data_IF_958744288208
#
_entry.id   IF_958744288208
#
_cell.length_a   1.000
_cell.length_b   1.000
_cell.length_c   1.000
_cell.angle_alpha   90.00
_cell.angle_beta   90.00
_cell.angle_gamma   90.00
#
_symmetry.space_group_name_H-M   'P 1'
#
loop_
_entity.id
_entity.type
_entity.pdbx_description
1 polymer ?
#
# COMPACT_ATOMS: atom_id res chain seq x y z
N UNK A 1 46.24 13.02 -1.30
CA UNK A 1 45.50 13.77 -0.23
C UNK A 1 44.40 14.05 -0.47
N UNK A 2 43.32 13.41 0.19
CA UNK A 2 42.02 13.56 0.13
C UNK A 2 41.56 14.97 0.71
N UNK A 3 40.88 15.97 0.23
CA UNK A 3 40.70 17.34 0.23
C UNK A 3 39.29 16.76 0.86
N UNK A 4 39.28 17.68 2.26
CA UNK A 4 38.38 17.70 3.38
C UNK A 4 37.34 18.28 2.36
N UNK A 5 35.74 17.78 2.51
CA UNK A 5 34.75 18.74 1.71
C UNK A 5 34.47 19.71 2.06
N UNK A 6 34.07 20.89 1.30
CA UNK A 6 33.63 22.30 1.34
C UNK A 6 32.69 22.33 2.98
N UNK A 7 32.99 23.18 3.92
CA UNK A 7 31.65 23.30 4.58
C UNK A 7 30.61 23.70 4.50
N UNK A 8 30.03 24.08 3.09
CA UNK A 8 29.07 24.29 2.90
C UNK A 8 28.25 23.32 2.07
N UNK A 9 29.28 21.95 1.80
CA UNK A 9 28.78 20.54 1.22
C UNK A 9 28.54 19.84 2.89
N UNK A 10 29.48 20.24 3.84
CA UNK A 10 29.19 19.22 5.02
C UNK A 10 27.33 19.75 5.47
N UNK A 11 27.70 21.27 5.67
CA UNK A 11 26.44 21.85 6.55
C UNK A 11 25.21 21.59 5.45
N UNK A 12 25.21 21.73 4.24
CA UNK A 12 23.87 20.96 3.35
C UNK A 12 23.75 19.75 3.77
N UNK A 13 24.15 18.80 3.62
CA UNK A 13 24.47 17.07 3.79
C UNK A 13 23.77 16.63 5.07
N UNK A 14 24.61 17.82 6.10
CA UNK A 14 23.75 17.22 7.42
C UNK A 14 22.19 18.48 8.03
N UNK A 15 22.22 19.01 7.06
CA UNK A 15 20.89 19.68 7.21
C UNK A 15 19.77 18.98 6.26
N UNK A 16 19.83 18.47 5.61
CA UNK A 16 19.58 17.66 4.23
C UNK A 16 19.48 15.94 5.34
N UNK A 17 20.35 15.78 5.69
CA UNK A 17 20.05 14.34 7.02
C UNK A 17 19.44 14.67 7.49
N UNK A 18 19.44 15.88 8.58
CA UNK A 18 18.57 16.02 9.59
C UNK A 18 17.06 15.84 9.35
N UNK A 19 16.75 17.07 8.09
CA UNK A 19 15.40 16.42 7.74
C UNK A 19 14.95 15.26 7.17
N UNK A 20 15.52 14.53 6.45
CA UNK A 20 15.30 13.43 6.07
C UNK A 20 14.50 12.40 7.03
N UNK A 21 14.89 12.72 8.51
CA UNK A 21 14.15 11.92 9.55
C UNK A 21 13.25 12.51 10.33
N UNK A 22 12.89 13.48 10.40
CA UNK A 22 11.96 15.05 11.01
C UNK A 22 10.83 14.53 11.03
N UNK A 23 10.23 14.25 11.78
CA UNK A 23 8.81 14.14 12.18
C UNK A 23 7.72 15.57 11.70
N UNK A 24 6.58 15.22 11.17
CA UNK A 24 5.49 16.20 10.45
C UNK A 24 5.17 17.46 11.18
N UNK A 25 5.30 16.95 12.52
CA UNK A 25 5.47 19.01 13.86
C UNK A 25 6.46 19.86 13.77
N UNK A 26 7.74 19.03 13.17
CA UNK A 26 9.43 19.79 12.95
C UNK A 26 9.40 20.14 12.26
N UNK A 27 8.26 19.84 11.01
CA UNK A 27 9.15 20.29 9.29
C UNK A 27 8.79 21.77 8.99
N UNK A 28 9.57 22.20 8.21
CA UNK A 28 9.40 24.05 8.07
C UNK A 28 8.12 23.13 6.67
N UNK A 29 7.62 24.60 6.83
CA UNK A 29 6.49 24.64 6.20
C UNK A 29 6.63 24.71 4.57
N UNK A 30 5.86 24.04 3.76
CA UNK A 30 6.03 23.73 2.64
C UNK A 30 6.65 23.13 1.73
N UNK A 31 7.29 22.36 2.61
CA UNK A 31 8.55 21.24 2.16
C UNK A 31 8.13 19.87 1.46
N UNK A 32 6.91 20.02 1.93
CA UNK A 32 6.36 18.65 1.06
C UNK A 32 6.16 18.83 -0.57
N UNK A 33 5.53 18.03 -0.98
CA UNK A 33 6.15 18.03 -3.08
C UNK A 33 4.42 17.91 -3.01
N UNK A 34 3.89 18.64 -4.57
CA UNK A 34 2.79 18.64 -5.01
C UNK A 34 2.37 17.71 -5.62
N UNK A 35 1.08 16.84 -6.61
CA UNK A 35 0.27 15.74 -6.54
C UNK A 35 1.01 16.20 -8.03
N UNK A 36 1.47 15.09 -8.66
CA UNK A 36 1.80 15.58 -10.24
C UNK A 36 2.82 16.08 -10.61
N UNK A 37 4.07 16.51 -9.26
CA UNK A 37 5.26 17.67 -9.91
C UNK A 37 5.78 16.67 -10.46
N UNK A 38 7.11 16.95 -10.73
CA UNK A 38 8.05 16.35 -11.85
C UNK A 38 9.03 15.07 -10.64
N UNK A 39 9.24 15.37 -9.36
CA UNK A 39 9.09 14.55 -8.37
C UNK A 39 8.33 13.62 -8.12
N UNK A 40 7.21 13.85 -8.10
CA UNK A 40 5.98 12.87 -7.82
C UNK A 40 5.88 11.48 -9.22
N UNK A 41 5.82 12.43 -10.50
CA UNK A 41 5.82 11.54 -11.90
C UNK A 41 6.91 10.69 -11.51
N UNK A 42 8.36 11.29 -11.04
CA UNK A 42 9.64 10.28 -11.19
C UNK A 42 9.60 8.94 -10.09
N UNK A 43 8.82 9.59 -8.68
CA UNK A 43 8.60 8.36 -7.77
C UNK A 43 7.59 7.51 -8.40
N UNK A 44 6.87 7.81 -9.01
CA UNK A 44 5.25 6.78 -9.78
C UNK A 44 6.29 5.82 -10.81
N UNK A 45 7.20 6.55 -11.83
CA UNK A 45 7.65 5.79 -12.36
C UNK A 45 8.88 4.77 -12.59
N UNK A 46 9.60 5.17 -11.16
CA UNK A 46 10.51 4.23 -10.45
C UNK A 46 10.11 3.41 -9.61
N UNK A 47 9.05 3.29 -8.98
CA UNK A 47 7.99 2.45 -8.25
C UNK A 47 7.53 1.25 -9.29
N UNK A 48 6.82 1.49 -10.80
CA UNK A 48 6.46 0.86 -11.69
C UNK A 48 7.83 0.13 -12.09
N UNK A 49 8.74 0.72 -12.32
CA UNK A 49 10.03 -0.27 -12.77
C UNK A 49 10.94 -0.95 -11.97
N UNK A 50 10.52 -0.54 -10.42
CA UNK A 50 10.65 -1.89 -9.55
C UNK A 50 9.85 -2.74 -9.47
N UNK A 51 8.21 -2.49 -9.22
CA UNK A 51 7.28 -3.78 -9.49
C UNK A 51 7.28 -4.82 -10.84
N UNK A 52 7.93 -3.79 -11.61
CA UNK A 52 8.03 -4.82 -12.96
C UNK A 52 9.61 -5.51 -12.93
N UNK A 53 10.81 -4.79 -12.14
CA UNK A 53 12.31 -5.78 -12.07
C UNK A 53 11.98 -6.98 -11.40
N UNK A 54 11.35 -6.65 -10.12
CA UNK A 54 10.97 -7.57 -8.87
C UNK A 54 10.26 -8.80 -9.70
N UNK A 55 9.37 -8.33 -10.79
CA UNK A 55 7.86 -9.26 -10.98
C UNK A 55 8.67 -10.19 -12.27
N UNK A 56 9.58 -9.81 -12.86
CA UNK A 56 10.62 -10.34 -14.25
C UNK A 56 11.51 -11.05 -13.42
N UNK A 57 12.47 -10.63 -12.50
CA UNK A 57 13.34 -11.29 -11.44
C UNK A 57 12.48 -12.77 -10.97
N UNK A 58 11.49 -12.56 -10.47
CA UNK A 58 10.68 -13.68 -10.33
C UNK A 58 10.78 -14.94 -11.00
N UNK A 59 10.12 -14.58 -12.40
CA UNK A 59 9.77 -15.13 -13.33
C UNK A 59 10.59 -16.09 -13.98
N UNK A 60 12.15 -15.35 -14.20
CA UNK A 60 13.07 -16.22 -14.69
C UNK A 60 13.94 -16.42 -13.82
N UNK A 61 14.17 -16.36 -12.42
CA UNK A 61 14.55 -16.90 -11.23
C UNK A 61 14.33 -18.83 -11.22
N UNK A 62 15.60 -19.36 -10.43
CA UNK A 62 15.60 -20.49 -10.50
C UNK A 62 14.34 -21.01 -8.62
N UNK A 63 13.98 -22.05 -9.05
CA UNK A 63 13.02 -22.37 -7.31
C UNK A 63 13.63 -21.77 -6.41
N UNK A 64 14.57 -22.21 -5.65
CA UNK A 64 15.41 -21.66 -4.92
C UNK A 64 15.11 -19.77 -4.45
N UNK A 65 15.56 -19.03 -6.04
CA UNK A 65 15.45 -18.07 -5.78
C UNK A 65 14.32 -17.24 -6.01
N UNK A 66 13.17 -18.14 -6.42
CA UNK A 66 11.77 -17.96 -6.12
C UNK A 66 10.69 -17.69 -4.93
N UNK A 67 11.59 -18.69 -4.04
CA UNK A 67 11.10 -18.89 -2.91
C UNK A 67 11.25 -17.91 -2.11
N UNK A 68 12.78 -17.08 -2.07
CA UNK A 68 13.53 -16.17 -1.71
C UNK A 68 12.47 -15.24 -1.54
N UNK A 69 12.76 -14.43 -3.23
CA UNK A 69 11.68 -12.87 -3.47
C UNK A 69 10.04 -13.13 -2.77
N UNK A 70 9.74 -14.30 -3.03
CA UNK A 70 8.37 -14.77 -3.01
C UNK A 70 8.25 -14.51 -0.75
N UNK A 71 9.19 -14.50 -0.24
CA UNK A 71 9.53 -14.64 1.26
C UNK A 71 9.94 -12.74 1.35
N UNK A 72 11.07 -12.73 1.09
CA UNK A 72 11.54 -11.47 1.30
C UNK A 72 10.07 -10.34 0.58
N UNK A 73 9.42 -10.47 -0.26
CA UNK A 73 8.35 -9.65 -0.61
C UNK A 73 7.12 -9.72 0.48
N UNK A 74 6.98 -10.59 1.18
CA UNK A 74 5.85 -11.03 2.53
C UNK A 74 6.54 -9.98 3.68
N UNK A 75 7.88 -10.62 4.04
CA UNK A 75 8.21 -9.97 5.02
C UNK A 75 8.36 -8.23 5.30
N UNK A 76 9.27 -8.14 4.53
CA UNK A 76 10.11 -6.85 4.17
C UNK A 76 8.94 -6.02 4.93
N UNK A 77 7.63 -5.74 4.17
CA UNK A 77 6.75 -4.94 4.38
C UNK A 77 5.61 -5.30 6.15
N UNK A 78 6.39 -6.39 6.85
CA UNK A 78 5.93 -6.25 8.32
C UNK A 78 7.06 -5.74 9.21
N UNK A 79 8.14 -5.87 8.75
CA UNK A 79 9.35 -5.07 9.48
C UNK A 79 8.96 -3.41 8.81
N UNK A 80 9.14 -3.37 7.99
CA UNK A 80 8.98 -1.66 7.23
C UNK A 80 7.62 -1.53 8.56
N UNK A 81 6.59 -1.74 8.47
CA UNK A 81 5.59 -1.56 9.40
C UNK A 81 6.56 -1.27 11.07
N UNK A 82 7.15 -2.11 11.44
CA UNK A 82 7.54 -2.25 13.04
C UNK A 82 8.74 -1.22 12.84
N UNK A 83 9.50 -0.82 11.76
CA UNK A 83 10.35 0.25 11.69
C UNK A 83 9.60 1.42 11.87
N UNK A 84 8.48 1.86 11.50
CA UNK A 84 7.90 2.70 11.07
C UNK A 84 7.06 3.11 12.46
N UNK A 85 6.83 2.29 13.32
CA UNK A 85 5.42 2.19 14.65
C UNK A 85 7.24 2.47 15.65
N UNK A 86 8.22 1.98 15.39
CA UNK A 86 9.69 2.71 16.08
C UNK A 86 9.75 4.25 16.04
N UNK A 87 9.97 4.19 15.09
CA UNK A 87 9.99 5.97 14.89
C UNK A 87 8.99 6.76 15.14
N UNK A 88 7.84 6.21 15.14
CA UNK A 88 6.49 7.39 15.58
C UNK A 88 6.84 7.31 16.96
N UNK A 89 6.86 6.25 17.57
CA UNK A 89 7.22 6.24 19.24
C UNK A 89 8.79 7.32 19.52
N UNK A 90 9.77 6.87 19.06
CA UNK A 90 11.11 7.42 19.32
C UNK A 90 10.87 9.08 18.98
N UNK A 91 10.00 9.65 18.52
CA UNK A 91 9.41 10.73 18.45
C UNK A 91 8.26 11.60 19.65
N UNK A 92 7.39 10.58 20.10
CA UNK A 92 6.72 10.82 21.56
C UNK A 92 5.45 11.24 20.40
N UNK A 93 5.01 10.77 18.66
CA UNK A 93 3.95 10.75 18.61
C UNK A 93 3.20 9.71 18.77
N UNK A 94 1.72 10.24 19.00
CA UNK A 94 0.63 9.13 18.70
C UNK A 94 0.67 7.83 18.13
N UNK A 95 0.83 6.83 18.79
CA UNK A 95 1.07 5.32 17.93
C UNK A 95 -0.10 5.04 17.45
N UNK A 96 -1.53 5.77 18.08
CA UNK A 96 -2.71 5.17 17.77
C UNK A 96 -3.20 5.97 16.51
N UNK A 97 -2.17 6.78 16.03
CA UNK A 97 -2.49 7.18 14.04
C UNK A 97 -1.78 6.29 13.30
N UNK A 98 -0.96 5.60 13.48
CA UNK A 98 -0.24 5.03 12.94
C UNK A 98 -0.36 3.49 12.91
N UNK A 99 -1.27 3.31 13.49
CA UNK A 99 -1.23 1.57 13.75
C UNK A 99 -2.00 0.87 12.70
N UNK A 100 -1.64 -0.23 12.16
CA UNK A 100 -1.66 -1.23 10.83
C UNK A 100 -2.97 -1.40 10.17
N UNK A 101 -3.82 -0.13 10.61
CA UNK A 101 -6.02 -0.71 10.68
C UNK A 101 -5.84 -0.06 8.77
N UNK A 102 -5.44 0.83 8.56
CA UNK A 102 -5.28 1.15 7.13
C UNK A 102 -4.78 -0.44 6.22
N UNK A 103 -6.10 -0.11 4.86
CA UNK A 103 -6.02 -1.53 4.18
C UNK A 103 -4.56 -1.69 3.46
N UNK A 104 -3.78 -1.05 2.84
CA UNK A 104 -2.40 -1.03 2.46
C UNK A 104 -1.40 -1.89 3.54
N UNK A 105 -1.78 -1.35 4.90
CA UNK A 105 -0.78 -1.83 6.10
C UNK A 105 -1.20 -3.05 6.36
N UNK A 106 -2.52 -3.50 6.74
CA UNK A 106 -3.13 -4.68 6.95
C UNK A 106 -2.43 -5.37 5.54
N UNK A 107 -2.24 -5.35 4.03
CA UNK A 107 -2.26 -6.00 3.36
C UNK A 107 -0.66 -6.78 3.57
N UNK A 108 0.59 -6.31 3.96
CA UNK A 108 1.53 -6.27 4.41
C UNK A 108 1.44 -7.47 5.38
N UNK A 109 0.64 -7.20 6.40
CA UNK A 109 0.44 -8.70 7.06
C UNK A 109 -0.25 -9.54 6.28
N UNK A 110 -1.36 -9.55 5.45
CA UNK A 110 -1.80 -10.47 4.62
C UNK A 110 -0.79 -11.10 3.80
N UNK A 111 0.04 -10.42 3.26
CA UNK A 111 1.25 -10.98 2.18
C UNK A 111 1.87 -12.21 3.27
N UNK A 112 2.16 -11.66 4.50
CA UNK A 112 3.05 -12.28 5.37
C UNK A 112 1.79 -14.08 5.73
N UNK A 113 0.84 -13.47 6.37
CA UNK A 113 -0.30 -14.53 6.67
C UNK A 113 -0.31 -15.48 5.52
N UNK A 114 -0.84 -15.42 4.39
CA UNK A 114 -0.39 -15.67 3.01
C UNK A 114 0.37 -16.70 2.57
N UNK A 115 1.56 -15.93 3.15
CA UNK A 115 3.20 -17.08 2.47
C UNK A 115 3.25 -18.18 3.11
N UNK A 116 3.19 -18.06 4.73
CA UNK A 116 3.30 -18.74 5.91
C UNK A 116 2.45 -19.92 6.48
N UNK A 117 0.74 -19.42 6.58
CA UNK A 117 -0.39 -19.94 7.18
C UNK A 117 -1.08 -20.27 6.47
N UNK A 118 -1.46 -19.67 5.64
CA UNK A 118 -2.91 -20.14 5.13
C UNK A 118 -2.73 -21.61 3.80
N UNK A 119 -1.45 -22.35 3.59
CA UNK A 119 -1.21 -23.31 3.11
C UNK A 119 -2.61 -24.33 3.37
N UNK A 120 -2.97 -24.42 4.72
CA UNK A 120 -3.73 -25.73 5.20
C UNK A 120 -5.16 -24.77 5.40
N UNK A 121 -5.65 -23.80 4.53
CA UNK A 121 -6.70 -23.64 4.96
C UNK A 121 -7.46 -22.85 3.77
N UNK A 122 -7.69 -23.59 3.04
CA UNK A 122 -7.95 -23.56 1.40
C UNK A 122 -9.13 -21.92 1.19
N UNK A 123 -10.01 -22.30 2.24
CA UNK A 123 -11.12 -21.15 1.94
C UNK A 123 -10.71 -19.98 2.72
N UNK A 124 -9.94 -19.62 3.56
CA UNK A 124 -9.98 -18.17 4.01
C UNK A 124 -8.48 -18.45 3.22
N UNK A 125 -7.84 -18.95 2.43
CA UNK A 125 -6.96 -18.84 1.44
C UNK A 125 -7.56 -18.08 0.28
N UNK A 126 -8.57 -18.03 -0.15
CA UNK A 126 -9.34 -18.18 -1.48
C UNK A 126 -9.68 -16.61 -1.53
N UNK A 127 -10.41 -16.28 0.66
CA UNK A 127 -10.83 -14.84 0.62
C UNK A 127 -10.05 -14.01 0.77
N UNK A 128 -8.80 -14.13 1.29
CA UNK A 128 -7.70 -13.45 1.30
C UNK A 128 -7.06 -13.47 -0.15
N UNK A 129 -7.01 -14.47 -0.82
CA UNK A 129 -6.19 -14.42 -2.09
C UNK A 129 -7.20 -13.08 -3.32
N UNK A 130 -8.62 -13.57 -2.84
CA UNK A 130 -9.45 -12.39 -4.05
C UNK A 130 -9.61 -11.31 -3.53
N UNK A 131 -9.25 -11.19 -2.11
CA UNK A 131 -9.31 -9.37 -1.67
C UNK A 131 -7.55 -9.22 -1.51
N UNK A 132 -6.79 -9.74 -1.78
CA UNK A 132 -5.96 -9.00 -1.56
C UNK A 132 -5.47 -8.58 -3.69
N UNK A 133 -6.10 -9.31 -4.62
CA UNK A 133 -6.29 -8.81 -5.89
C UNK A 133 -7.40 -8.23 -6.03
N UNK A 134 -8.34 -8.10 -5.57
CA UNK A 134 -9.66 -7.42 -5.82
C UNK A 134 -9.69 -5.88 -5.31
N UNK A 135 -9.17 -5.57 -4.22
CA UNK A 135 -9.06 -4.52 -3.12
C UNK A 135 -8.01 -4.08 -3.04
N UNK A 136 -6.74 -5.28 -2.70
CA UNK A 136 -5.56 -4.63 -2.08
C UNK A 136 -5.16 -4.35 -3.01
N UNK A 137 -4.33 -4.41 -4.12
CA UNK A 137 -3.53 -4.51 -5.09
C UNK A 137 -4.13 -2.86 -6.00
N UNK A 138 -5.22 -2.93 -6.25
CA UNK A 138 -6.07 -1.44 -6.54
C UNK A 138 -6.19 -0.62 -6.09
N UNK A 139 -5.92 -0.70 -4.98
CA UNK A 139 -5.78 0.56 -3.59
C UNK A 139 -4.35 0.55 -3.28
N UNK A 140 -3.56 0.10 -3.11
CA UNK A 140 -1.71 0.14 -3.35
C UNK A 140 -1.35 0.78 -4.74
N UNK A 141 -1.55 0.66 -5.73
CA UNK A 141 -1.20 1.61 -7.09
C UNK A 141 -2.45 2.80 -7.10
N UNK A 142 -3.53 2.86 -6.34
CA UNK A 142 -3.97 4.14 -6.15
C UNK A 142 -3.13 5.01 -5.00
N UNK A 143 -2.69 4.01 -4.22
CA UNK A 143 -1.65 4.91 -2.65
C UNK A 143 -0.23 5.38 -3.78
N UNK A 144 -0.10 4.86 -4.42
CA UNK A 144 1.00 5.44 -5.25
C UNK A 144 0.54 6.95 -6.39
N UNK A 145 -0.16 6.50 -7.03
CA UNK A 145 -0.64 7.99 -7.69
C UNK A 145 -1.89 8.68 -6.95
N UNK A 146 -1.94 8.99 -5.49
CA UNK A 146 -2.59 10.02 -5.16
C UNK A 146 -1.81 9.34 -3.41
N UNK A 147 -0.90 9.73 -3.78
CA UNK A 147 -0.47 9.26 -2.07
C UNK A 147 -0.75 10.61 -0.98
N UNK A 148 -1.23 10.35 0.20
CA UNK A 148 -1.89 11.35 1.21
C UNK A 148 -1.01 11.70 2.21
N UNK A 149 0.64 11.30 2.41
CA UNK A 149 1.32 11.83 3.14
C UNK A 149 2.68 13.14 2.36
N UNK A 150 2.03 13.56 1.60
CA UNK A 150 2.62 14.85 0.57
C UNK A 150 3.46 15.54 1.43
N UNK A 151 2.96 16.21 2.84
CA UNK A 151 3.23 17.11 4.19
C UNK A 151 4.78 16.91 4.03
N UNK A 152 5.41 15.33 3.95
CA UNK A 152 6.48 14.69 3.67
C UNK A 152 7.56 15.31 2.53
N UNK A 153 8.50 15.64 2.22
CA UNK A 153 9.54 15.71 1.08
C UNK A 153 9.33 14.70 0.52
N UNK A 154 9.40 14.44 -0.94
CA UNK A 154 9.77 13.09 -1.89
C UNK A 154 11.20 12.55 -1.39
N UNK A 155 12.17 12.95 -0.94
CA UNK A 155 13.51 12.76 -0.63
C UNK A 155 13.46 12.32 1.07
N UNK A 156 12.45 11.88 1.72
CA UNK A 156 11.87 11.70 3.01
C UNK A 156 11.81 10.25 3.55
N UNK A 157 12.23 10.05 4.99
CA UNK A 157 12.06 8.10 5.30
C UNK A 157 10.91 7.97 5.08
N UNK A 158 9.95 9.06 6.13
CA UNK A 158 8.48 8.45 5.32
C UNK A 158 7.85 8.03 4.14
N UNK A 159 8.16 9.40 2.86
CA UNK A 159 8.11 8.73 2.05
C UNK A 159 8.76 7.65 1.18
N UNK A 160 9.60 7.56 1.52
CA UNK A 160 10.55 6.39 0.94
C UNK A 160 10.08 5.34 1.30
N UNK A 161 9.73 4.99 2.56
CA UNK A 161 9.12 3.73 3.52
C UNK A 161 8.09 3.58 2.74
N UNK A 162 7.21 4.82 2.49
CA UNK A 162 5.84 4.51 2.06
C UNK A 162 6.00 4.09 0.80
N UNK A 163 6.52 4.34 -0.29
CA UNK A 163 6.99 3.90 -1.45
C UNK A 163 7.44 2.43 -1.64
N UNK A 164 8.30 2.43 -1.06
CA UNK A 164 9.05 0.93 -0.78
C UNK A 164 8.06 -0.23 -0.33
N UNK A 165 6.98 -0.09 0.68
CA UNK A 165 6.29 -0.65 1.26
C UNK A 165 4.98 -1.03 0.44
N UNK A 166 4.43 -0.16 -0.55
CA UNK A 166 3.59 -0.32 -1.65
C UNK A 166 4.46 -1.26 -2.73
N UNK A 167 5.27 -0.78 -3.35
CA UNK A 167 6.05 -1.43 -4.62
C UNK A 167 6.37 -2.58 -3.98
N UNK A 168 6.59 -3.30 -2.53
CA UNK A 168 6.80 -4.73 -2.05
C UNK A 168 5.60 -5.42 -2.12
N UNK A 169 4.19 -4.61 -1.45
CA UNK A 169 3.10 -5.90 -1.51
C UNK A 169 2.64 -5.92 -2.99
N UNK A 170 2.63 -4.42 -3.86
CA UNK A 170 1.94 -4.93 -5.07
C UNK A 170 2.55 -5.98 -5.79
N UNK A 171 4.07 -5.80 -5.46
CA UNK A 171 4.85 -7.42 -6.16
C UNK A 171 5.05 -8.48 -5.78
N UNK A 172 4.36 -8.47 -4.18
CA UNK A 172 4.30 -9.70 -4.18
C UNK A 172 2.90 -10.32 -4.41
N UNK A 173 1.92 -9.36 -4.94
CA UNK A 173 0.51 -9.88 -5.12
C UNK A 173 0.61 -10.57 -6.63
N UNK A 174 1.51 -9.46 -7.42
CA UNK A 174 1.72 -9.72 -9.13
C UNK A 174 1.99 -10.82 -9.02
N UNK A 175 3.57 -11.05 -8.11
CA UNK A 175 3.96 -12.53 -8.23
C UNK A 175 3.35 -14.10 -8.00
N UNK A 176 1.97 -13.32 -6.71
CA UNK A 176 1.28 -14.94 -6.59
C UNK A 176 -0.13 -15.16 -7.59
N UNK A 177 -0.07 -13.96 -8.56
CA UNK A 177 -1.05 -13.89 -9.50
C UNK A 177 -0.20 -15.07 -10.61
N UNK A 178 1.09 -14.80 -10.73
CA UNK A 178 2.16 -15.24 -11.83
C UNK A 178 2.15 -16.60 -11.40
N UNK A 179 2.18 -16.80 -10.08
CA UNK A 179 2.76 -18.99 -9.92
C UNK A 179 1.43 -19.14 -9.57
N UNK A 180 0.31 -18.58 -9.91
CA UNK A 180 -1.23 -19.25 -9.82
C UNK A 180 -1.45 -19.68 -8.03
N UNK A 181 -0.39 -18.77 -7.59
CA UNK A 181 -0.85 -18.83 -6.46
C UNK A 181 -1.70 -18.33 -5.58
N UNK A 182 -2.77 -16.99 -6.36
CA UNK A 182 -3.69 -16.33 -6.27
C UNK A 182 -4.77 -16.51 -8.06
N UNK A 183 -5.45 -16.83 -7.88
CA UNK A 183 -6.39 -17.50 -9.29
C UNK A 183 -7.49 -16.34 -8.95
N UNK A 184 -7.26 -15.06 -9.57
CA UNK A 184 -8.66 -14.35 -9.31
C UNK A 184 -10.29 -15.05 -10.16
N UNK A 185 -11.41 -14.58 -9.82
CA UNK A 185 -12.33 -15.61 -10.41
C UNK A 185 -13.81 -14.46 -10.37
N UNK A 186 -14.18 -14.25 -10.83
CA UNK A 186 -15.45 -13.15 -11.18
C UNK A 186 -16.35 -14.27 -10.46
N UNK A 187 -16.28 -15.33 -10.29
CA UNK A 187 -17.46 -16.11 -9.68
C UNK A 187 -17.14 -16.25 -8.11
N UNK A 188 -16.36 -16.14 -8.02
CA UNK A 188 -15.58 -15.85 -6.30
C UNK A 188 -15.42 -14.33 -5.85
N UNK A 189 -15.77 -13.08 -6.89
CA UNK A 189 -15.56 -12.05 -6.04
C UNK A 189 -16.61 -11.51 -5.06
N UNK A 190 -17.36 -12.45 -4.91
CA UNK A 190 -18.34 -11.90 -3.74
C UNK A 190 -17.41 -12.26 -1.89
N UNK A 191 -16.08 -12.97 -2.45
CA UNK A 191 -15.30 -13.29 -1.22
C UNK A 191 -14.46 -11.73 -1.11
N UNK A 192 -14.38 -11.02 -1.77
CA UNK A 192 -13.91 -9.72 -1.77
C UNK A 192 -14.99 -9.29 -0.83
N UNK A 193 -16.17 -9.15 -1.39
CA UNK A 193 -17.20 -8.55 -0.53
C UNK A 193 -17.02 -9.14 1.27
N UNK A 194 -17.30 -10.34 1.18
CA UNK A 194 -17.12 -11.09 2.24
C UNK A 194 -15.70 -10.45 3.56
N UNK A 195 -14.82 -9.87 2.92
CA UNK A 195 -13.79 -9.36 3.53
C UNK A 195 -13.95 -8.63 4.12
N UNK A 196 -14.74 -7.30 3.04
CA UNK A 196 -14.89 -6.32 4.13
C UNK A 196 -16.08 -6.35 4.83
N UNK A 197 -17.05 -7.32 4.94
CA UNK A 197 -18.07 -7.31 5.64
C UNK A 197 -17.48 -8.02 7.01
N UNK A 198 -16.31 -8.53 6.87
CA UNK A 198 -15.17 -8.99 8.08
C UNK A 198 -14.29 -7.53 8.57
N UNK A 199 -14.26 -7.25 7.86
CA UNK A 199 -12.63 -6.26 8.52
C UNK A 199 -12.98 -4.49 8.78
N UNK A 200 -13.86 -4.01 8.21
CA UNK A 200 -14.66 -2.75 7.91
C UNK A 200 -15.86 -2.95 9.51
N UNK A 201 -16.36 -3.53 9.52
CA UNK A 201 -17.09 -3.37 11.13
C UNK A 201 -15.86 -2.61 12.18
N UNK A 202 -14.92 -4.02 12.57
CA UNK A 202 -14.02 -3.42 13.75
C UNK A 202 -13.58 -2.19 13.70
N UNK A 203 -13.07 -2.46 12.47
CA UNK A 203 -11.98 -0.70 12.20
C UNK A 203 -12.80 0.21 11.92
N UNK A 204 -14.37 0.47 11.84
CA UNK A 204 -15.29 1.43 11.90
C UNK A 204 -15.31 1.66 13.29
N UNK A 205 -15.19 1.19 14.60
CA UNK A 205 -15.90 0.67 15.58
C UNK A 205 -14.77 1.63 16.12
N UNK A 206 -13.37 0.77 15.86
CA UNK A 206 -11.74 1.88 16.45
C UNK A 206 -11.95 3.06 16.11
N UNK A 207 -11.90 3.38 15.07
CA UNK A 207 -12.34 4.88 14.30
C UNK A 207 -13.30 5.67 15.17
N UNK A 208 -14.55 5.30 15.42
CA UNK A 208 -14.98 5.93 16.57
C UNK A 208 -14.69 6.29 17.67
N UNK A 209 -14.19 4.98 18.31
CA UNK A 209 -13.48 5.29 20.02
C UNK A 209 -12.54 5.71 19.84
N UNK A 210 -11.58 5.44 18.74
CA UNK A 210 -10.43 6.56 18.98
C UNK A 210 -10.21 7.95 18.48
N UNK A 211 -11.08 8.33 17.46
CA UNK A 211 -11.17 9.10 16.68
C UNK A 211 -10.19 9.23 15.77
N UNK A 212 -10.01 8.03 14.77
CA UNK A 212 -9.39 7.77 14.34
C UNK A 212 -9.97 7.75 12.32
N UNK A 213 -9.27 7.77 11.33
CA UNK A 213 -10.09 7.39 10.20
C UNK A 213 -9.24 6.55 9.42
N UNK A 214 -8.85 5.18 9.75
CA UNK A 214 -8.41 3.93 9.35
C UNK A 214 -9.66 3.53 7.89
N UNK A 215 -8.84 3.31 6.99
CA UNK A 215 -9.35 2.92 5.49
C UNK A 215 -10.21 4.10 5.05
N UNK A 216 -10.46 5.33 5.47
CA UNK A 216 -10.80 6.67 5.32
C UNK A 216 -12.53 6.09 5.51
N UNK A 217 -13.39 5.44 5.88
CA UNK A 217 -14.46 4.78 6.96
C UNK A 217 -15.63 5.59 7.10
N UNK A 218 -14.88 6.25 7.69
CA UNK A 218 -15.53 7.46 8.54
C UNK A 218 -15.16 9.16 7.95
N UNK A 219 -14.93 10.11 7.42
CA UNK A 219 -14.60 10.90 6.55
C UNK A 219 -13.68 10.93 5.06
N UNK A 220 -14.20 11.51 4.12
CA UNK A 220 -13.14 11.44 2.85
C UNK A 220 -11.74 11.91 3.00
N UNK A 221 -10.44 11.53 2.29
CA UNK A 221 -9.70 11.84 1.81
C UNK A 221 -9.56 13.13 1.17
N UNK A 222 -8.60 14.32 1.81
CA UNK A 222 -8.88 15.49 0.87
C UNK A 222 -7.83 14.86 -0.38
N UNK A 223 -8.24 15.61 -1.99
CA UNK A 223 -7.85 15.17 -2.58
C UNK A 223 -8.64 13.52 -3.68
N UNK A 224 -8.88 12.97 -2.55
CA UNK A 224 -9.48 12.10 -3.47
C UNK A 224 -10.71 11.94 -4.51
N UNK A 225 -10.50 11.10 -5.25
CA UNK A 225 -11.96 11.36 -6.64
C UNK A 225 -13.31 11.02 -5.97
N UNK A 226 -12.77 10.13 -4.60
CA UNK A 226 -14.48 9.68 -3.65
C UNK A 226 -14.73 11.15 -2.60
N UNK A 227 -14.23 12.40 -2.77
CA UNK A 227 -14.50 13.44 -2.26
C UNK A 227 -15.60 14.17 -3.04
N UNK A 228 -15.90 13.60 -4.34
CA UNK A 228 -17.33 13.94 -5.22
C UNK A 228 -18.67 13.66 -4.55
N UNK A 229 -18.50 12.38 -4.45
CA UNK A 229 -19.69 11.95 -3.19
C UNK A 229 -19.96 12.68 -2.35
N UNK A 230 -18.91 13.19 -1.39
CA UNK A 230 -19.18 13.87 -0.42
C UNK A 230 -19.62 15.30 -0.52
N UNK A 231 -19.15 15.92 -1.83
CA UNK A 231 -20.01 16.71 -2.49
C UNK A 231 -21.38 16.87 -2.88
N UNK A 232 -21.76 15.80 -2.97
CA UNK A 232 -23.03 15.14 -3.62
C UNK A 232 -24.09 15.03 -2.60
N UNK A 233 -23.54 14.40 -1.61
CA UNK A 233 -24.66 13.82 -0.34
C UNK A 233 -24.32 13.70 1.04
N UNK A 234 -23.22 14.88 1.17
CA UNK A 234 -22.62 14.92 2.41
C UNK A 234 -22.01 13.51 3.08
N UNK A 235 -22.20 13.60 4.54
CA UNK A 235 -21.50 11.49 5.01
C UNK A 235 -22.04 10.35 4.33
N UNK A 236 -23.65 10.87 4.03
CA UNK A 236 -24.21 9.55 3.88
C UNK A 236 -23.83 9.09 2.27
N UNK A 237 -24.32 10.06 1.29
CA UNK A 237 -23.58 10.28 0.14
C UNK A 237 -22.00 9.23 0.07
N UNK A 238 -21.04 9.92 0.69
CA UNK A 238 -19.85 9.70 0.81
C UNK A 238 -19.84 8.28 1.02
N UNK A 239 -20.29 7.90 2.34
CA UNK A 239 -20.48 6.34 2.63
C UNK A 239 -20.81 4.95 1.81
N UNK A 240 -22.22 5.79 1.19
CA UNK A 240 -22.82 4.74 -0.13
C UNK A 240 -21.78 4.92 -1.03
N UNK A 241 -21.80 6.16 -1.48
CA UNK A 241 -20.70 6.18 -2.78
C UNK A 241 -19.24 5.30 -2.44
N UNK A 242 -18.72 4.92 -1.65
CA UNK A 242 -17.91 4.76 -1.35
C UNK A 242 -17.74 2.85 -1.10
N UNK A 243 -18.89 2.91 -0.91
CA UNK A 243 -19.09 1.57 -0.88
C UNK A 243 -19.86 0.74 -2.11
N UNK A 244 -20.06 1.50 -2.96
CA UNK A 244 -20.55 1.34 -4.00
C UNK A 244 -19.35 1.45 -4.93
N UNK A 245 -18.18 2.08 -4.81
CA UNK A 245 -16.71 1.84 -5.27
C UNK A 245 -16.54 0.90 -4.77
N UNK A 246 -16.28 0.35 -3.74
CA UNK A 246 -15.38 -0.55 -3.36
C UNK A 246 -16.13 -1.92 -3.61
N UNK A 247 -17.26 -2.28 -4.24
CA UNK A 247 -18.01 -3.35 -4.61
C UNK A 247 -17.29 -3.22 -6.07
N UNK A 248 -18.05 -2.05 -6.74
CA UNK A 248 -17.88 -1.90 -8.35
C UNK A 248 -16.19 -1.99 -8.40
N UNK A 249 -15.12 -1.85 -7.58
CA UNK A 249 -13.59 -2.80 -8.19
C UNK A 249 -13.83 -3.67 -7.96
N UNK A 250 -14.41 -4.38 -7.19
CA UNK A 250 -13.89 -5.63 -6.57
C UNK A 250 -14.63 -6.42 -7.89
N UNK A 251 -15.52 -6.00 -8.65
CA UNK A 251 -16.18 -7.03 -9.59
C UNK A 251 -15.33 -6.23 -11.07
N UNK A 252 -15.22 -5.19 -11.10
CA UNK A 252 -14.12 -4.89 -12.17
C UNK A 252 -12.84 -5.24 -12.80
N UNK A 253 -12.03 -5.11 -11.75
CA UNK A 253 -10.74 -5.90 -11.35
C UNK A 253 -11.02 -7.53 -11.48
N UNK A 254 -12.07 -8.32 -11.39
CA UNK A 254 -12.25 -9.98 -11.83
C UNK A 254 -13.13 -9.91 -13.00
N UNK A 255 -13.43 -8.97 -14.12
CA UNK A 255 -14.15 -8.65 -15.16
C UNK A 255 -12.43 -8.48 -16.07
N UNK A 256 -11.84 -7.56 -15.53
CA UNK A 256 -10.60 -7.23 -16.69
C UNK A 256 -9.59 -8.40 -16.70
N UNK A 257 -9.49 -9.51 -15.12
CA UNK A 257 -8.89 -10.71 -15.56
C UNK A 257 -9.26 -11.41 -16.39
N UNK A 258 -10.22 -11.67 -17.08
CA UNK A 258 -10.95 -12.71 -17.84
C UNK A 258 -10.11 -12.50 -19.07
N UNK A 259 -9.88 -11.72 -19.80
CA UNK A 259 -8.96 -12.02 -21.07
C UNK A 259 -7.23 -12.61 -20.42
N UNK A 260 -7.05 -12.13 -19.55
CA UNK A 260 -5.47 -12.58 -18.99
C UNK A 260 -5.70 -13.93 -18.54
N UNK A 261 -6.33 -14.25 -17.78
CA UNK A 261 -6.68 -15.70 -17.50
C UNK A 261 -6.63 -16.61 -18.81
N UNK A 262 -7.40 -16.34 -19.68
CA UNK A 262 -7.38 -17.08 -21.08
C UNK A 262 -6.43 -16.94 -22.08
N UNK A 263 -5.02 -16.21 -22.19
CA UNK A 263 -3.73 -16.04 -22.13
C UNK A 263 -3.06 -16.69 -21.64
N UNK A 264 -2.84 -16.88 -20.29
CA UNK A 264 -2.21 -17.63 -19.21
C UNK A 264 -2.95 -19.00 -19.21
N UNK A 265 -3.56 -19.75 -19.84
CA UNK A 265 -4.43 -20.96 -19.64
C UNK A 265 -3.97 -21.42 -21.24
N UNK A 266 -3.15 -20.86 -22.40
CA UNK A 266 -2.96 -21.19 -23.59
C UNK A 266 -0.81 -21.47 -23.77
N UNK A 267 -0.93 -21.53 -22.84
CA UNK A 267 0.89 -21.62 -22.58
C UNK A 267 1.36 -22.65 -21.39
#
# INVERSE_FOLDING_TARGET
MIGEPSPVSLWYNIYTMKLFFTYETDLPANVGYELYSLPHIAAIAVSMLMIVSITVMYAVSAPRRKASIRKLTAVIPVILIAVRLTYVVLYGASVVYELPLHLCSMTGFFCFIYEFFLKKSPFIRSVLGQAMYSLCLPGALMAILFPNGTIYPIIHYISFESYLFHILIIAYICIRIHDKGIEPDIREAYKGILFLLAIVPPVYLFNVIFKTNYMFVIWPSAGSPLYGFFKMGGYAGYRIGYAFTAVFVIYLMNILYIPVSRLISKG
#
